data_IF_309464808372
#
_entry.id   IF_309464808372
#
_cell.length_a   1.000
_cell.length_b   1.000
_cell.length_c   1.000
_cell.angle_alpha   90.00
_cell.angle_beta   90.00
_cell.angle_gamma   90.00
#
_symmetry.space_group_name_H-M   'P 1'
#
loop_
_entity.id
_entity.type
_entity.pdbx_description
1 polymer ?
#
# COMPACT_ATOMS: atom_id res chain seq x y z
N UNK A 1 -1.81 2.82 -3.90
CA UNK A 1 -0.50 1.47 -3.47
C UNK A 1 -0.64 0.32 -4.72
N UNK A 2 0.29 -0.10 -5.47
CA UNK A 2 0.99 -0.98 -6.79
C UNK A 2 0.59 -2.05 -6.53
N UNK A 3 1.25 -2.87 -5.59
CA UNK A 3 1.04 -4.31 -5.40
C UNK A 3 0.92 -4.40 -3.95
N UNK A 4 -0.08 -5.77 -3.74
CA UNK A 4 0.13 -6.05 -2.46
C UNK A 4 0.64 -7.75 -2.57
N UNK A 5 1.32 -8.10 -1.33
CA UNK A 5 2.02 -9.77 -1.11
C UNK A 5 1.74 -9.92 0.01
N UNK A 6 0.45 -10.67 0.25
CA UNK A 6 -0.41 -10.97 0.82
C UNK A 6 0.73 -12.41 2.12
N UNK A 7 1.06 -13.06 1.77
CA UNK A 7 2.21 -14.22 1.62
C UNK A 7 3.27 -13.71 2.63
N UNK A 8 3.83 -13.15 2.46
CA UNK A 8 4.60 -12.07 3.10
C UNK A 8 4.59 -10.85 4.03
N UNK A 9 3.55 -10.54 4.34
CA UNK A 9 2.91 -9.85 4.74
C UNK A 9 3.45 -7.96 4.35
N UNK A 10 4.04 -8.13 3.24
CA UNK A 10 4.14 -6.74 2.54
C UNK A 10 3.68 -6.32 1.34
N UNK A 11 3.96 -4.92 0.82
CA UNK A 11 2.46 -4.04 0.35
C UNK A 11 4.22 -3.30 -0.68
N UNK A 12 3.79 -2.99 -2.09
CA UNK A 12 4.70 -1.66 -2.35
C UNK A 12 3.53 -0.61 -2.89
N UNK A 13 4.05 0.44 -2.61
CA UNK A 13 3.68 1.46 -2.44
C UNK A 13 4.78 2.52 -3.53
N UNK A 14 3.83 3.16 -4.03
CA UNK A 14 4.35 4.31 -5.18
C UNK A 14 5.27 5.16 -5.07
N UNK A 15 6.34 5.47 -4.98
CA UNK A 15 7.61 6.36 -5.01
C UNK A 15 8.16 6.20 -3.29
N UNK A 16 7.89 5.27 -2.64
CA UNK A 16 8.09 4.67 -1.54
C UNK A 16 9.24 3.68 -1.10
N UNK A 17 10.10 3.40 -0.55
CA UNK A 17 11.09 2.87 0.10
C UNK A 17 11.67 2.08 -1.69
N UNK A 18 12.61 3.00 -2.20
CA UNK A 18 13.02 3.28 -3.44
C UNK A 18 14.17 2.45 -3.26
N UNK A 19 14.90 1.18 -4.03
CA UNK A 19 16.29 0.98 -4.30
C UNK A 19 16.58 0.84 -5.73
N UNK A 20 17.95 0.89 -5.38
CA UNK A 20 18.93 0.74 -6.82
C UNK A 20 19.05 -0.60 -6.61
N UNK A 21 18.81 -1.22 -7.83
CA UNK A 21 19.19 -2.90 -8.54
C UNK A 21 20.27 -3.03 -9.84
N UNK A 22 20.85 -2.86 -9.62
CA UNK A 22 22.05 -3.27 -10.54
C UNK A 22 21.35 -4.84 -11.09
N UNK A 23 20.65 -4.58 -12.52
CA UNK A 23 20.65 -5.57 -12.96
C UNK A 23 21.73 -5.85 -14.23
N UNK A 24 21.91 -6.82 -14.91
CA UNK A 24 22.60 -7.61 -15.90
C UNK A 24 21.77 -7.25 -17.12
N UNK A 25 22.46 -7.25 -18.29
CA UNK A 25 22.20 -6.90 -19.69
C UNK A 25 21.01 -8.35 -20.00
N UNK A 26 19.86 -8.46 -20.47
CA UNK A 26 19.42 -9.57 -21.00
C UNK A 26 19.05 -9.76 -22.42
N UNK A 27 19.56 -8.59 -23.24
CA UNK A 27 19.79 -8.90 -24.46
C UNK A 27 20.10 -7.31 -25.12
N UNK A 28 19.69 -6.94 -26.66
CA UNK A 28 20.24 -5.97 -27.29
C UNK A 28 19.30 -4.63 -27.23
N UNK A 29 17.86 -4.78 -26.66
CA UNK A 29 16.33 -4.07 -25.95
C UNK A 29 16.82 -3.40 -24.31
N UNK A 30 17.17 -4.52 -23.87
CA UNK A 30 17.34 -4.46 -22.40
C UNK A 30 19.31 -4.35 -21.63
N UNK A 31 19.72 -2.89 -22.29
CA UNK A 31 20.60 -2.37 -21.73
C UNK A 31 20.83 -2.50 -20.20
N UNK A 32 21.62 -3.39 -19.59
CA UNK A 32 21.93 -3.54 -18.14
C UNK A 32 22.33 -1.85 -18.02
N UNK A 33 22.29 -2.06 -16.40
CA UNK A 33 21.93 -0.66 -15.24
C UNK A 33 21.90 -0.64 -13.90
N UNK A 34 21.81 0.62 -13.28
CA UNK A 34 21.14 1.01 -12.03
C UNK A 34 20.36 1.30 -12.25
N UNK A 35 18.97 -0.08 -11.76
CA UNK A 35 17.13 0.52 -12.37
C UNK A 35 16.85 1.18 -10.77
N UNK A 36 15.81 1.80 -10.85
CA UNK A 36 15.65 2.41 -9.48
C UNK A 36 14.17 1.56 -9.58
N UNK A 37 14.20 1.00 -8.19
CA UNK A 37 12.48 0.15 -8.54
C UNK A 37 11.94 0.41 -6.71
N UNK A 38 10.30 0.26 -6.84
CA UNK A 38 9.91 0.09 -5.18
C UNK A 38 10.26 -1.36 -4.77
N UNK A 39 10.75 -1.16 -3.57
CA UNK A 39 10.74 -2.22 -2.56
C UNK A 39 9.64 -2.13 -2.04
N UNK A 40 9.46 -3.63 -1.60
CA UNK A 40 7.82 -4.10 -0.21
C UNK A 40 8.87 -3.48 0.62
N UNK A 41 7.51 -3.08 1.41
CA UNK A 41 7.58 -2.50 3.06
C UNK A 41 6.50 -3.58 3.65
N UNK A 42 6.66 -3.77 4.98
CA UNK A 42 5.74 -4.35 6.17
C UNK A 42 4.54 -3.51 5.89
N UNK A 43 3.44 -4.34 5.89
CA UNK A 43 2.26 -3.56 6.19
C UNK A 43 1.75 -2.81 7.05
N UNK A 44 2.12 -3.40 8.64
CA UNK A 44 2.29 -2.79 9.48
C UNK A 44 3.10 -1.58 9.51
N UNK A 45 3.87 -0.98 8.86
CA UNK A 45 4.21 0.41 8.69
C UNK A 45 3.19 1.08 8.10
N UNK A 46 2.37 0.52 7.49
CA UNK A 46 1.22 1.49 6.71
C UNK A 46 -0.36 1.53 7.32
N UNK A 47 -0.49 2.67 7.37
CA UNK A 47 -2.22 3.59 7.72
C UNK A 47 -2.76 3.46 6.81
N UNK A 48 -4.41 3.30 7.05
CA UNK A 48 -5.31 3.64 5.81
C UNK A 48 -5.36 5.76 6.16
N UNK A 49 -5.10 5.80 5.15
CA UNK A 49 -5.69 7.60 5.39
C UNK A 49 -6.71 8.12 5.33
N UNK A 50 -7.06 8.59 5.64
CA UNK A 50 -8.79 9.03 6.03
C UNK A 50 -8.81 10.57 5.23
N UNK A 51 -9.46 10.91 4.25
CA UNK A 51 -9.61 12.58 3.40
C UNK A 51 -10.19 13.42 4.33
N UNK A 52 -10.90 12.78 5.70
CA UNK A 52 -11.94 14.06 6.56
C UNK A 52 -11.15 14.65 7.18
N UNK A 53 -10.36 13.57 7.80
CA UNK A 53 -9.08 14.02 9.20
C UNK A 53 -7.50 13.97 8.28
N UNK A 54 -7.29 14.27 7.05
CA UNK A 54 -6.29 14.04 7.03
C UNK A 54 -4.95 13.67 7.06
N UNK A 55 -5.34 12.66 7.50
CA UNK A 55 -4.09 12.11 8.72
C UNK A 55 -4.47 10.13 8.48
N UNK A 56 -3.05 9.84 9.49
CA UNK A 56 -3.24 8.03 9.04
C UNK A 56 -4.71 7.60 10.10
N UNK A 57 -5.01 7.06 9.73
CA UNK A 57 -6.21 6.54 10.62
C UNK A 57 -6.51 5.17 11.36
N UNK A 58 -7.09 4.05 12.27
CA UNK A 58 -7.53 3.09 12.42
C UNK A 58 -8.29 2.73 11.59
N UNK A 59 -8.86 1.35 11.49
CA UNK A 59 -10.13 0.94 10.81
C UNK A 59 -11.07 0.08 12.50
N UNK A 60 -12.40 0.74 12.38
CA UNK A 60 -13.54 -0.16 12.78
C UNK A 60 -14.37 -0.90 11.67
N UNK A 61 -15.21 -1.24 12.43
CA UNK A 61 -16.12 -2.14 11.26
C UNK A 61 -17.13 -1.71 12.17
N UNK A 62 -17.94 -1.57 10.96
CA UNK A 62 -19.68 -1.38 10.98
C UNK A 62 -20.91 -2.48 10.47
N UNK A 63 -21.09 -2.67 10.93
CA UNK A 63 -22.80 -3.19 10.05
C UNK A 63 -23.97 -2.33 9.46
N UNK A 64 -23.73 -2.24 8.14
CA UNK A 64 -25.20 -1.66 7.95
C UNK A 64 -26.32 -2.31 7.92
N UNK A 65 -27.47 -2.11 7.88
CA UNK A 65 -28.80 -2.39 8.26
C UNK A 65 -29.09 -3.42 6.87
N UNK A 66 -28.36 -2.60 5.43
CA UNK A 66 -28.64 -4.10 4.51
C UNK A 66 -27.56 -5.16 4.96
N UNK A 67 -27.08 -5.52 6.11
CA UNK A 67 -26.28 -6.78 6.10
C UNK A 67 -24.63 -6.20 6.00
N UNK A 68 -24.34 -5.74 5.16
CA UNK A 68 -22.79 -5.24 4.89
C UNK A 68 -22.41 -4.84 5.11
N UNK A 69 -21.39 -5.40 5.96
CA UNK A 69 -19.53 -4.71 6.60
C UNK A 69 -18.92 -3.91 5.81
N UNK A 70 -19.13 -2.70 6.17
CA UNK A 70 -18.17 -1.76 5.95
C UNK A 70 -17.10 -1.41 6.82
N UNK A 71 -16.17 -0.69 6.43
CA UNK A 71 -14.44 -0.38 6.74
C UNK A 71 -15.59 1.18 7.54
N UNK A 72 -15.13 1.50 8.86
CA UNK A 72 -15.48 2.44 9.39
C UNK A 72 -14.15 3.65 9.89
N UNK A 73 -13.70 4.53 9.80
CA UNK A 73 -12.50 5.36 10.82
C UNK A 73 -12.92 5.43 11.85
N UNK A 74 -12.07 5.09 12.91
CA UNK A 74 -12.60 4.94 14.06
C UNK A 74 -12.16 6.30 14.77
N UNK A 75 -11.94 7.24 13.85
CA UNK A 75 -11.52 8.87 14.43
C UNK A 75 -12.98 9.93 14.22
N UNK A 76 -13.48 9.96 12.85
CA UNK A 76 -14.24 10.57 12.23
C UNK A 76 -15.78 9.41 11.60
N UNK A 77 -15.60 8.33 11.75
CA UNK A 77 -16.81 7.95 11.34
C UNK A 77 -17.21 7.43 10.32
N UNK A 78 -16.69 8.32 9.04
CA UNK A 78 -16.98 8.04 7.81
C UNK A 78 -16.80 6.79 7.62
N UNK A 79 -17.50 6.31 6.34
CA UNK A 79 -16.91 5.02 5.60
C UNK A 79 -15.81 5.35 4.88
N UNK A 80 -14.52 4.14 4.77
CA UNK A 80 -13.72 4.50 4.19
C UNK A 80 -13.35 3.09 2.94
N UNK A 81 -14.98 2.39 2.75
CA UNK A 81 -14.87 1.84 1.65
C UNK A 81 -15.32 2.28 0.53
#
# INVERSE_FOLDING_TARGET
VLSVLPKENKVVVEGINMVTRHVKPQGPNQPGGRITREAPLYVSKVMYYCDKDKKGVRIGRKVLENGKKVRVCKKCGAVLD
#
